data_IF_710771009771
#
_entry.id   IF_710771009771
#
_cell.length_a   1.000
_cell.length_b   1.000
_cell.length_c   1.000
_cell.angle_alpha   90.00
_cell.angle_beta   90.00
_cell.angle_gamma   90.00
#
_symmetry.space_group_name_H-M   'P 1'
#
loop_
_entity.id
_entity.type
_entity.pdbx_description
1 polymer ?
#
# COMPACT_ATOMS: atom_id res chain seq x y z
N UNK A 1 8.04 28.27 -18.14
CA UNK A 1 8.09 26.59 -18.87
C UNK A 1 7.28 25.78 -17.49
N UNK A 2 6.28 25.97 -17.45
CA UNK A 2 5.19 25.61 -16.26
C UNK A 2 4.66 24.10 -16.59
N UNK A 3 5.70 23.10 -15.80
CA UNK A 3 5.77 22.10 -15.98
C UNK A 3 3.86 21.85 -14.77
N UNK A 4 2.82 21.50 -15.63
CA UNK A 4 1.87 20.63 -15.27
C UNK A 4 2.17 19.25 -15.01
N UNK A 5 2.49 19.25 -13.90
CA UNK A 5 2.81 17.82 -13.48
C UNK A 5 1.46 17.34 -12.85
N UNK A 6 1.02 16.54 -13.27
CA UNK A 6 -0.26 16.15 -12.69
C UNK A 6 -0.36 15.85 -11.21
N UNK A 7 -1.19 16.85 -11.05
CA UNK A 7 -1.01 17.17 -9.14
C UNK A 7 -1.65 15.71 -8.71
N UNK A 8 -1.31 14.81 -8.29
CA UNK A 8 -2.27 13.63 -7.69
C UNK A 8 -3.22 14.06 -6.44
N UNK A 9 -3.81 14.17 -6.86
CA UNK A 9 -5.54 14.16 -5.45
C UNK A 9 -4.77 14.14 -3.86
N UNK A 10 -6.49 14.42 -3.78
CA UNK A 10 -6.15 13.95 -1.79
C UNK A 10 -5.47 12.47 -1.56
N UNK A 11 -6.16 11.44 -2.56
CA UNK A 11 -6.10 10.26 -2.78
C UNK A 11 -4.42 9.45 -3.14
N UNK A 12 -3.95 10.43 -4.13
CA UNK A 12 -2.53 10.12 -4.40
C UNK A 12 -1.38 10.36 -3.38
N UNK A 13 -2.06 11.75 -2.40
CA UNK A 13 -1.44 11.85 -1.39
C UNK A 13 -1.44 10.54 0.03
N UNK A 14 -2.43 10.75 -0.09
CA UNK A 14 -2.84 9.79 1.47
C UNK A 14 -2.19 8.17 1.13
N UNK A 15 -2.16 7.96 -0.15
CA UNK A 15 -1.47 6.33 -0.87
C UNK A 15 -0.20 7.03 -0.58
N UNK A 16 0.29 7.72 -0.92
CA UNK A 16 2.00 8.02 -0.48
C UNK A 16 2.65 7.84 0.65
N UNK A 17 1.28 8.86 1.73
CA UNK A 17 1.56 8.40 3.02
C UNK A 17 1.62 6.81 3.84
N UNK A 18 0.46 6.41 2.90
CA UNK A 18 0.18 4.52 3.66
C UNK A 18 1.69 4.43 3.12
N UNK A 19 2.13 3.85 1.90
CA UNK A 19 3.43 3.34 1.62
C UNK A 19 4.31 3.61 2.29
N UNK A 20 4.54 5.15 3.07
CA UNK A 20 5.82 5.19 4.11
C UNK A 20 5.29 4.86 5.24
N UNK A 21 4.16 4.50 5.15
CA UNK A 21 3.84 3.47 6.70
C UNK A 21 4.72 2.25 7.43
N UNK A 22 5.53 2.59 8.46
CA UNK A 22 6.55 0.90 8.01
C UNK A 22 5.44 -0.21 8.59
N UNK A 23 4.57 0.30 9.00
CA UNK A 23 3.07 -1.16 9.74
C UNK A 23 2.92 -1.47 8.50
N UNK A 24 2.54 -0.55 7.63
CA UNK A 24 1.96 -0.74 5.90
C UNK A 24 2.98 -1.82 5.32
N UNK A 25 4.18 -1.53 5.29
CA UNK A 25 5.20 -2.26 5.12
C UNK A 25 5.12 -3.77 5.39
N UNK A 26 5.40 -4.16 6.91
CA UNK A 26 5.11 -5.13 7.80
C UNK A 26 4.17 -6.11 7.46
N UNK A 27 3.24 -5.27 7.19
CA UNK A 27 1.99 -6.21 6.83
C UNK A 27 2.03 -6.50 5.22
N UNK A 28 2.54 -5.95 4.10
CA UNK A 28 2.92 -6.53 2.93
C UNK A 28 4.10 -7.14 2.93
N UNK A 29 4.44 -7.52 4.13
CA UNK A 29 6.00 -8.37 4.07
C UNK A 29 5.04 -9.63 4.76
N UNK A 30 4.50 -9.74 5.54
CA UNK A 30 3.38 -11.08 5.89
C UNK A 30 2.32 -11.49 5.30
N UNK A 31 1.87 -10.65 4.62
CA UNK A 31 1.63 -11.20 2.80
C UNK A 31 1.96 -11.83 1.82
N UNK A 32 2.92 -10.88 1.66
CA UNK A 32 4.30 -11.85 0.54
C UNK A 32 4.83 -13.31 1.26
N UNK A 33 4.98 -13.11 2.33
CA UNK A 33 5.45 -14.02 3.01
C UNK A 33 4.35 -15.55 2.91
N UNK A 34 2.95 -15.16 3.30
CA UNK A 34 2.06 -16.44 3.13
C UNK A 34 2.03 -16.94 1.84
N UNK A 35 1.56 -15.72 0.81
CA UNK A 35 1.77 -15.93 -0.79
C UNK A 35 2.47 -16.76 -1.41
N UNK A 36 4.12 -16.67 -1.09
CA UNK A 36 5.38 -17.71 -1.39
C UNK A 36 5.75 -18.66 -0.88
N UNK A 37 5.26 -18.78 0.32
CA UNK A 37 5.11 -19.74 1.65
C UNK A 37 6.65 -19.59 2.00
N UNK A 38 7.13 -18.62 2.40
CA UNK A 38 8.40 -17.88 2.80
C UNK A 38 8.40 -17.92 4.38
N UNK A 39 9.30 -18.59 4.63
CA UNK A 39 9.99 -18.14 6.38
C UNK A 39 10.45 -16.65 6.42
N UNK A 40 10.73 -16.31 8.30
CA UNK A 40 11.13 -15.24 8.25
C UNK A 40 12.44 -15.45 7.47
N UNK A 41 13.34 -15.93 8.00
CA UNK A 41 14.23 -15.98 7.31
C UNK A 41 14.86 -15.73 6.12
N UNK A 42 13.80 -15.75 5.06
CA UNK A 42 14.14 -15.86 3.45
C UNK A 42 13.20 -14.07 3.64
N UNK A 43 12.35 -13.62 3.66
CA UNK A 43 11.95 -12.50 3.58
C UNK A 43 11.77 -11.38 5.48
N UNK A 44 12.60 -11.28 5.63
CA UNK A 44 12.77 -10.37 7.12
C UNK A 44 11.55 -9.13 7.19
N UNK A 45 11.53 -8.88 8.30
CA UNK A 45 10.28 -7.64 7.96
C UNK A 45 10.66 -6.27 8.27
N UNK A 46 10.47 -6.00 7.08
CA UNK A 46 11.15 -4.21 7.00
C UNK A 46 11.62 -4.72 5.82
N UNK A 47 11.71 -5.79 4.99
CA UNK A 47 12.16 -5.73 3.55
C UNK A 47 11.03 -5.25 2.33
N UNK A 48 10.47 -4.76 2.59
CA UNK A 48 9.47 -3.72 1.48
C UNK A 48 9.68 -2.01 2.03
N UNK A 49 9.98 -2.06 0.91
CA UNK A 49 10.28 -0.09 1.16
C UNK A 49 8.88 0.62 0.10
N UNK A 50 9.24 1.60 0.61
CA UNK A 50 8.02 2.72 -0.17
C UNK A 50 7.50 2.60 -1.59
N UNK A 51 8.88 2.50 -2.12
CA UNK A 51 8.87 2.01 -3.63
C UNK A 51 8.09 0.16 -4.18
N UNK A 52 8.14 -0.61 -3.27
CA UNK A 52 7.57 -1.78 -3.38
C UNK A 52 5.90 -1.72 -2.54
N UNK A 53 5.83 -0.92 -1.85
CA UNK A 53 4.63 -0.54 -1.28
C UNK A 53 3.85 0.28 -2.60
N UNK A 54 4.23 1.16 -2.94
CA UNK A 54 3.78 2.16 -4.00
C UNK A 54 3.43 1.13 -4.87
N UNK A 55 3.99 0.12 -5.63
CA UNK A 55 4.40 -0.79 -6.96
C UNK A 55 2.99 -2.19 -6.42
N UNK A 56 3.42 -2.31 -5.83
CA UNK A 56 1.80 -2.99 -5.06
C UNK A 56 0.34 -2.68 -5.10
N UNK A 57 0.63 -0.90 -4.58
CA UNK A 57 -0.23 -0.71 -4.45
C UNK A 57 -1.20 -0.29 -5.94
N UNK A 58 0.01 0.36 -7.02
CA UNK A 58 -0.77 0.42 -8.18
C UNK A 58 -1.51 -0.59 -8.70
N UNK A 59 -0.46 -2.20 -9.06
CA UNK A 59 -0.97 -3.19 -9.11
C UNK A 59 -2.40 -4.02 -8.66
N UNK A 60 -2.50 -3.48 -7.66
CA UNK A 60 -3.88 -4.23 -6.85
C UNK A 60 -4.92 -2.99 -7.42
N UNK A 61 -4.78 -1.79 -7.39
CA UNK A 61 -5.86 -0.62 -7.80
C UNK A 61 -5.64 -0.83 -9.69
N UNK A 62 -5.00 -1.30 -10.19
CA UNK A 62 -5.01 -1.17 -11.70
C UNK A 62 -4.71 -0.29 -12.42
N UNK A 63 -3.23 0.59 -11.46
CA UNK A 63 -2.76 1.87 -12.06
C UNK A 63 -1.22 2.13 -12.26
N UNK A 64 -0.99 2.64 -13.23
CA UNK A 64 0.55 2.53 -13.09
C UNK A 64 1.00 3.86 -12.41
N UNK A 65 0.09 4.89 -12.01
CA UNK A 65 0.98 5.74 -10.79
C UNK A 65 -0.39 5.99 -10.09
N UNK A 66 0.35 6.67 -8.71
CA UNK A 66 -1.19 7.07 -7.66
C UNK A 66 -1.49 8.18 -7.85
N UNK A 67 -1.29 8.85 -9.06
CA UNK A 67 -1.97 10.40 -9.36
C UNK A 67 -3.41 9.74 -9.87
N UNK A 68 -3.52 8.61 -10.68
CA UNK A 68 -4.50 7.81 -11.25
C UNK A 68 -5.39 7.65 -10.22
N UNK A 69 -5.21 7.21 -8.96
CA UNK A 69 -5.89 6.89 -7.19
C UNK A 69 -7.37 8.07 -7.61
N UNK A 70 -7.29 9.60 -7.67
CA UNK A 70 -7.85 10.59 -7.88
C UNK A 70 -8.86 10.32 -9.22
N UNK A 71 -8.78 9.70 -10.52
CA UNK A 71 -9.18 9.86 -11.56
C UNK A 71 -9.87 8.59 -11.89
N UNK A 72 -9.42 7.36 -11.06
CA UNK A 72 -10.49 5.94 -11.09
C UNK A 72 -10.92 5.92 -9.75
N UNK A 73 -12.60 6.03 -10.36
CA UNK A 73 -12.99 5.54 -9.07
C UNK A 73 -13.58 4.24 -8.76
N UNK A 74 -12.83 3.34 -9.66
CA UNK A 74 -12.68 1.65 -9.45
C UNK A 74 -11.41 1.81 -8.58
N UNK A 75 -10.46 2.35 -8.88
CA UNK A 75 -8.63 2.51 -8.30
C UNK A 75 -9.49 2.83 -6.70
N UNK A 76 -10.01 3.82 -6.63
CA UNK A 76 -10.08 5.03 -5.51
C UNK A 76 -11.17 3.91 -4.40
N UNK A 77 -12.02 2.60 -4.99
CA UNK A 77 -13.09 1.94 -4.59
C UNK A 77 -11.67 1.01 -3.30
N UNK A 78 -11.04 0.42 -4.23
CA UNK A 78 -10.21 -0.49 -4.42
C UNK A 78 -8.97 -0.05 -3.66
N UNK A 79 -8.51 1.08 -3.83
CA UNK A 79 -8.04 1.30 -2.31
C UNK A 79 -8.52 1.67 -0.86
N UNK A 80 -9.80 2.34 -0.91
CA UNK A 80 -10.34 1.78 0.36
C UNK A 80 -10.73 0.41 1.03
N UNK A 81 -10.85 -0.14 0.60
CA UNK A 81 -10.89 -2.10 0.70
C UNK A 81 -9.43 -2.21 1.43
N UNK A 82 -8.33 -1.60 0.47
CA UNK A 82 -7.19 -2.27 0.97
C UNK A 82 -6.69 -1.34 2.70
N UNK A 83 -7.13 0.23 2.26
CA UNK A 83 -6.55 0.65 3.64
C UNK A 83 -7.91 -0.41 4.94
N UNK A 84 -8.96 -0.45 4.79
CA UNK A 84 -10.19 -0.73 5.75
C UNK A 84 -9.65 -2.03 6.21
N UNK A 85 -8.54 -3.27 5.30
CA UNK A 85 -8.41 -4.05 5.91
C UNK A 85 -6.72 -3.70 6.43
N UNK A 86 -5.96 -2.84 5.71
CA UNK A 86 -4.88 -2.94 6.49
C UNK A 86 -5.08 -2.13 8.38
N UNK A 87 -6.07 -1.20 8.32
CA UNK A 87 -6.53 -0.71 9.79
C UNK A 87 -7.29 -2.08 10.63
N UNK A 88 -7.74 -2.85 9.59
CA UNK A 88 -8.60 -3.82 10.73
C UNK A 88 -7.18 -4.98 10.98
N UNK A 89 -6.34 -5.15 10.35
CA UNK A 89 -5.56 -5.82 10.97
C UNK A 89 -4.38 -5.07 11.79
N UNK A 90 -4.05 -3.73 12.05
CA UNK A 90 -3.59 -2.78 12.82
C UNK A 90 -3.85 -2.47 14.17
N UNK A 91 -5.17 -2.77 13.83
CA UNK A 91 -6.05 -2.97 15.43
C UNK A 91 -5.89 -4.01 15.82
N UNK A 92 -6.33 -5.36 14.91
CA UNK A 92 -5.71 -6.83 15.67
C UNK A 92 -4.73 -7.16 16.08
N UNK A 93 -3.81 -6.29 15.49
CA UNK A 93 -2.27 -6.69 15.90
C UNK A 93 -1.88 -5.76 17.06
N UNK A 94 -2.95 -4.81 17.54
CA UNK A 94 -2.49 -3.82 19.08
C UNK A 94 -3.18 -4.20 19.98
N UNK A 95 -3.84 -5.70 19.65
CA UNK A 95 -4.75 -6.10 21.25
C UNK A 95 -3.80 -7.47 20.81
N UNK A 96 -2.82 -7.85 21.90
CA UNK A 96 -2.37 -9.23 22.22
C UNK A 96 -3.28 -9.97 22.88
N UNK A 97 -3.76 -11.10 22.22
CA UNK A 97 -4.46 -12.18 22.87
C UNK A 97 -3.99 -12.56 23.65
#
# INVERSE_FOLDING_TARGET
>A
MAANGTKGGQLARQAAMLCQDAQFQLYLDRRRRTKHGMTESQLPDGTHNTEDARDWLCAACQIQSRAELDHHVTAAATFRRIRQRFFAWKHHQGSPA
#
